data_IF_650655054286
#
_entry.id   IF_650655054286
#
_cell.length_a   1.000
_cell.length_b   1.000
_cell.length_c   1.000
_cell.angle_alpha   90.00
_cell.angle_beta   90.00
_cell.angle_gamma   90.00
#
_symmetry.space_group_name_H-M   'P 1'
#
loop_
_entity.id
_entity.type
_entity.pdbx_description
1 polymer ?
#
# COMPACT_ATOMS: atom_id res chain seq x y z
N UNK A 1 0.56 -16.39 -9.65
CA UNK A 1 1.14 -14.84 -9.38
C UNK A 1 1.95 -15.67 -8.00
N UNK A 2 0.62 -15.43 -6.57
CA UNK A 2 1.60 -15.51 -5.23
C UNK A 2 2.78 -16.98 -5.23
N UNK A 3 2.27 -17.90 -5.46
CA UNK A 3 2.34 -19.21 -5.67
C UNK A 3 3.97 -19.24 -6.43
N UNK A 4 3.71 -18.80 -7.54
CA UNK A 4 4.66 -18.15 -8.26
C UNK A 4 6.09 -17.47 -7.89
N UNK A 5 5.87 -16.28 -6.66
CA UNK A 5 6.86 -15.27 -6.03
C UNK A 5 7.33 -16.30 -5.21
N UNK A 6 6.79 -17.36 -4.31
CA UNK A 6 7.42 -17.33 -3.32
C UNK A 6 8.89 -17.90 -3.59
N UNK A 7 9.46 -18.52 -4.47
CA UNK A 7 10.43 -18.41 -4.93
C UNK A 7 11.69 -17.93 -5.37
N UNK A 8 10.96 -16.79 -5.88
CA UNK A 8 11.88 -15.62 -6.33
C UNK A 8 12.41 -14.14 -5.59
N UNK A 9 13.67 -13.74 -6.27
CA UNK A 9 13.84 -13.05 -5.65
C UNK A 9 12.90 -11.57 -5.00
N UNK A 10 13.03 -10.90 -3.99
CA UNK A 10 12.66 -9.55 -4.14
C UNK A 10 12.28 -8.55 -5.26
N UNK A 11 13.25 -8.35 -5.94
CA UNK A 11 13.03 -7.55 -7.31
C UNK A 11 12.18 -8.28 -8.03
N UNK A 12 11.77 -9.50 -8.14
CA UNK A 12 11.09 -10.17 -9.18
C UNK A 12 9.34 -10.28 -8.23
N UNK A 13 9.53 -10.75 -7.00
CA UNK A 13 8.41 -10.14 -6.11
C UNK A 13 7.63 -8.76 -6.29
N UNK A 14 8.63 -8.11 -6.22
CA UNK A 14 8.21 -6.69 -6.57
C UNK A 14 7.22 -5.96 -8.15
N UNK A 15 7.79 -6.40 -8.87
CA UNK A 15 7.24 -6.38 -10.55
C UNK A 15 5.99 -7.64 -10.37
N UNK A 16 6.39 -8.54 -10.06
CA UNK A 16 5.15 -9.44 -9.79
C UNK A 16 3.87 -8.88 -9.22
N UNK A 17 3.89 -8.36 -8.08
CA UNK A 17 2.75 -7.10 -6.88
C UNK A 17 2.58 -6.30 -7.95
N UNK A 18 2.96 -5.63 -8.64
CA UNK A 18 3.30 -3.83 -9.14
C UNK A 18 2.13 -4.55 -10.19
N UNK A 19 2.73 -5.13 -11.34
CA UNK A 19 2.23 -5.50 -12.61
C UNK A 19 0.86 -5.79 -12.55
N UNK A 20 0.41 -6.68 -11.14
CA UNK A 20 -1.14 -7.45 -11.08
C UNK A 20 -1.81 -6.55 -10.49
N UNK A 21 -1.77 -5.65 -9.79
CA UNK A 21 -2.34 -4.50 -8.98
C UNK A 21 -2.65 -3.65 -10.59
N UNK A 22 -1.87 -3.30 -10.63
CA UNK A 22 -2.35 -1.78 -12.16
C UNK A 22 -2.44 -2.65 -13.07
N UNK A 23 -2.69 -4.01 -13.03
CA UNK A 23 -3.78 -4.66 -14.45
C UNK A 23 -4.89 -5.17 -14.43
N UNK A 24 -5.07 -5.13 -12.62
CA UNK A 24 -6.54 -5.85 -12.20
C UNK A 24 -7.36 -5.09 -11.47
N UNK A 25 -6.57 -3.73 -11.01
CA UNK A 25 -7.13 -2.73 -10.39
C UNK A 25 -7.98 -1.48 -11.63
N UNK A 26 -8.98 -1.12 -12.06
CA UNK A 26 -9.52 0.07 -12.33
C UNK A 26 -9.00 1.10 -11.05
N UNK A 27 -8.62 2.27 -11.52
CA UNK A 27 -8.69 3.12 -10.91
C UNK A 27 -10.15 4.08 -10.70
N UNK A 28 -10.93 4.29 -9.23
CA UNK A 28 -12.23 4.54 -9.76
C UNK A 28 -12.09 5.23 -8.22
N UNK A 29 -12.99 6.65 -8.26
CA UNK A 29 -12.53 7.27 -7.12
C UNK A 29 -13.52 6.11 -5.86
N UNK A 30 -13.55 7.13 -4.83
CA UNK A 30 -14.29 5.84 -3.44
C UNK A 30 -15.56 6.16 -4.08
N UNK A 31 -16.13 7.93 -4.27
CA UNK A 31 -17.33 8.26 -4.20
C UNK A 31 -18.08 7.58 -5.40
N UNK A 32 -17.24 7.25 -6.37
CA UNK A 32 -17.96 6.58 -7.65
C UNK A 32 -18.07 5.24 -7.15
N UNK A 33 -17.38 4.66 -6.62
CA UNK A 33 -17.12 3.20 -6.45
C UNK A 33 -18.04 2.55 -5.10
N UNK A 34 -17.99 3.19 -3.71
CA UNK A 34 -18.45 2.78 -3.02
C UNK A 34 -19.65 3.51 -2.43
N UNK A 35 -19.78 4.36 -2.88
CA UNK A 35 -20.71 6.03 -2.84
C UNK A 35 -19.92 6.56 -1.54
N UNK A 36 -19.05 6.50 -0.87
CA UNK A 36 -18.43 7.19 0.33
C UNK A 36 -17.20 7.51 0.07
N UNK A 37 -16.50 8.77 0.62
CA UNK A 37 -15.52 9.55 0.87
C UNK A 37 -14.66 8.78 1.53
N UNK A 38 -13.05 8.41 0.91
CA UNK A 38 -11.81 8.15 1.46
C UNK A 38 -12.44 6.73 1.98
N UNK A 39 -12.61 5.68 1.27
CA UNK A 39 -12.91 4.27 1.99
C UNK A 39 -11.77 3.00 1.71
N UNK A 40 -10.78 2.73 2.63
CA UNK A 40 -10.09 1.82 2.22
C UNK A 40 -10.57 0.10 2.23
N UNK A 41 -10.23 -0.31 1.08
CA UNK A 41 -11.11 -1.43 0.64
C UNK A 41 -9.72 -2.51 1.09
N UNK A 42 -10.13 -3.84 1.15
CA UNK A 42 -9.45 -4.69 1.68
C UNK A 42 -9.00 -5.49 0.19
N UNK A 43 -7.73 -5.93 0.26
CA UNK A 43 -7.84 -6.74 -1.11
C UNK A 43 -8.18 -7.37 -1.80
N UNK A 44 -9.29 -8.13 -0.94
CA UNK A 44 -10.49 -9.03 -1.26
C UNK A 44 -11.37 -7.80 -2.15
N UNK A 45 -11.82 -6.85 -1.35
CA UNK A 45 -12.99 -6.08 -1.68
C UNK A 45 -12.35 -5.62 -3.07
N UNK A 46 -11.48 -4.66 -3.47
CA UNK A 46 -10.78 -4.32 -4.72
C UNK A 46 -10.28 -5.02 -5.74
N UNK A 47 -10.04 -6.27 -5.40
CA UNK A 47 -10.09 -7.62 -6.65
C UNK A 47 -11.08 -8.32 -7.32
N UNK A 48 -12.24 -8.21 -6.07
CA UNK A 48 -13.36 -8.40 -6.00
C UNK A 48 -14.12 -8.00 -7.12
N UNK A 49 -14.09 -6.45 -7.32
CA UNK A 49 -14.76 -5.58 -7.84
C UNK A 49 -13.90 -5.18 -8.55
N UNK A 50 -12.63 -5.22 -9.06
CA UNK A 50 -11.56 -5.14 -10.30
C UNK A 50 -11.48 -3.33 -10.37
N UNK A 51 -11.97 -2.90 -9.31
CA UNK A 51 -11.75 -1.10 -8.89
C UNK A 51 -11.19 -0.70 -7.46
N UNK A 52 -10.58 0.68 -7.47
CA UNK A 52 -10.03 0.95 -6.30
C UNK A 52 -9.32 2.22 -6.82
N UNK A 53 -9.28 3.36 -5.47
CA UNK A 53 -8.47 4.64 -5.85
C UNK A 53 -6.71 4.26 -5.06
N UNK A 54 -6.23 4.90 -4.66
CA UNK A 54 -4.58 5.01 -4.68
C UNK A 54 -4.34 4.51 -3.87
N UNK A 55 -4.81 3.82 -2.63
CA UNK A 55 -4.46 3.26 -1.62
C UNK A 55 -4.95 1.44 -1.54
N UNK A 56 -5.83 1.22 -2.39
CA UNK A 56 -6.42 0.04 -3.03
C UNK A 56 -5.01 -0.55 -3.75
N UNK A 57 -4.48 0.15 -4.64
CA UNK A 57 -3.40 -0.43 -5.13
C UNK A 57 -2.39 -0.99 -4.55
N UNK A 58 -1.72 0.36 -3.10
CA UNK A 58 -0.42 0.21 -2.38
C UNK A 58 -1.20 -0.52 -1.88
N UNK A 59 -2.36 -1.16 -1.05
CA UNK A 59 -2.69 -2.45 0.04
C UNK A 59 -2.53 -3.53 -0.66
N UNK A 60 -3.22 -3.81 -1.98
CA UNK A 60 -3.02 -4.69 -2.52
C UNK A 60 -1.70 -5.38 -2.70
N UNK A 61 -1.06 -4.13 -3.17
CA UNK A 61 0.59 -4.96 -3.47
C UNK A 61 1.21 -5.37 -2.04
N UNK A 62 0.82 -4.54 -1.54
CA UNK A 62 1.59 -5.03 0.46
C UNK A 62 1.44 -6.26 0.56
N UNK A 63 0.14 -6.61 0.68
CA UNK A 63 -0.15 -7.82 1.12
C UNK A 63 0.16 -9.46 0.44
N UNK A 64 -0.10 -8.39 -1.05
CA UNK A 64 0.40 -9.61 -2.18
C UNK A 64 2.21 -9.83 -2.33
N UNK A 65 3.08 -8.72 -1.41
CA UNK A 65 4.19 -9.05 -1.15
C UNK A 65 4.46 -9.52 -0.30
N UNK A 66 3.53 -9.60 1.29
CA UNK A 66 3.82 -10.30 2.26
C UNK A 66 3.43 -11.66 2.01
N UNK A 67 2.44 -12.26 1.53
CA UNK A 67 2.16 -13.55 1.08
C UNK A 67 3.16 -14.14 0.00
N UNK A 68 3.77 -13.22 -0.21
CA UNK A 68 4.97 -14.04 -1.53
C UNK A 68 5.99 -14.24 -0.95
N UNK A 69 6.66 -13.84 0.75
CA UNK A 69 7.60 -13.68 1.27
C UNK A 69 8.13 -12.64 2.30
N UNK A 70 8.16 -11.89 1.04
CA UNK A 70 8.87 -10.35 1.56
C UNK A 70 8.73 -9.75 2.97
N UNK A 71 9.87 -9.73 3.48
CA UNK A 71 10.10 -8.96 5.54
C UNK A 71 9.21 -7.95 5.34
N UNK A 72 8.12 -7.62 6.61
CA UNK A 72 7.44 -6.48 7.08
C UNK A 72 8.46 -5.29 7.13
N UNK A 73 9.49 -5.18 7.66
CA UNK A 73 10.43 -3.75 7.95
C UNK A 73 11.07 -3.49 6.29
N UNK A 74 11.20 -4.48 5.22
CA UNK A 74 11.42 -3.79 3.91
C UNK A 74 10.04 -3.05 3.74
N UNK A 75 8.81 -3.12 3.60
CA UNK A 75 7.83 -2.26 3.00
C UNK A 75 6.63 -1.55 3.97
N UNK A 76 6.92 0.01 3.46
CA UNK A 76 5.62 1.06 4.19
C UNK A 76 5.02 1.51 3.16
N UNK A 77 3.81 1.55 3.85
CA UNK A 77 2.86 2.56 2.87
C UNK A 77 3.38 4.14 2.95
N UNK A 78 3.26 4.56 2.41
CA UNK A 78 3.63 6.45 2.12
C UNK A 78 2.93 6.67 1.66
N UNK A 79 2.00 7.70 2.49
CA UNK A 79 1.54 8.86 2.21
C UNK A 79 2.07 10.51 1.58
N UNK A 80 1.91 10.79 0.49
CA UNK A 80 2.26 11.37 -0.41
C UNK A 80 1.44 12.80 -0.83
N UNK A 81 2.13 13.60 -1.54
CA UNK A 81 1.56 14.57 -2.31
C UNK A 81 2.11 14.74 -4.11
N UNK A 82 1.26 14.02 -4.47
CA UNK A 82 1.67 13.83 -6.48
C UNK A 82 1.47 14.80 -6.68
N UNK A 83 2.47 16.20 -6.94
CA UNK A 83 2.79 17.27 -7.00
C UNK A 83 2.47 17.59 -8.57
N UNK A 84 2.83 16.39 -9.86
CA UNK A 84 2.00 16.70 -10.94
C UNK A 84 0.50 17.05 -11.21
N UNK A 85 -0.20 16.66 -10.37
CA UNK A 85 -2.25 16.81 -9.90
C UNK A 85 -2.21 17.18 -8.75
N UNK A 86 -1.27 18.13 -7.90
CA UNK A 86 -1.42 18.61 -7.06
C UNK A 86 -2.39 18.03 -5.89
N UNK A 87 -3.02 16.43 -5.76
CA UNK A 87 -3.33 15.80 -4.94
C UNK A 87 -2.89 15.20 -3.78
N UNK A 88 -3.53 15.00 -2.80
CA UNK A 88 -2.94 13.51 -1.95
C UNK A 88 -2.87 12.29 -3.16
N UNK A 89 -2.12 11.04 -2.68
CA UNK A 89 -1.44 10.04 -2.85
C UNK A 89 -1.49 9.19 -2.55
N UNK A 90 -1.48 7.66 -2.55
CA UNK A 90 -0.65 6.68 -1.68
C UNK A 90 0.48 5.91 -2.64
N UNK A 91 1.30 5.16 -1.71
CA UNK A 91 2.30 4.30 -2.96
C UNK A 91 2.42 3.16 -1.99
N UNK A 92 3.22 2.03 -2.27
CA UNK A 92 4.02 1.40 -1.50
C UNK A 92 5.06 1.67 -2.19
N UNK A 93 6.51 1.69 -1.05
CA UNK A 93 7.88 1.94 -0.69
C UNK A 93 8.60 0.36 -0.08
N UNK A 94 9.92 0.25 -1.08
CA UNK A 94 10.41 -1.03 -0.43
C UNK A 94 11.65 -0.45 -0.39
N UNK A 95 12.21 -1.03 0.73
CA UNK A 95 13.69 -0.88 1.44
C UNK A 95 14.36 -1.88 0.86
N UNK A 96 15.84 -1.75 -0.19
CA UNK A 96 16.30 -3.12 -0.04
C UNK A 96 17.40 -3.53 1.61
N UNK A 97 17.80 -2.26 1.71
CA UNK A 97 18.48 -2.06 2.83
C UNK A 97 17.65 -0.70 3.69
N UNK A 98 17.54 -0.80 5.31
CA UNK A 98 17.43 -0.11 6.09
C UNK A 98 17.67 1.39 5.91
N UNK A 99 19.02 1.89 5.08
CA UNK A 99 20.09 3.29 4.68
C UNK A 99 19.55 3.56 3.37
N UNK A 100 18.99 2.47 2.18
CA UNK A 100 18.72 2.70 1.11
C UNK A 100 17.81 3.30 0.39
N UNK A 101 17.98 4.65 -0.51
CA UNK A 101 16.89 4.77 -1.12
C UNK A 101 15.77 3.97 -1.51
N UNK A 102 14.55 4.11 -0.88
CA UNK A 102 13.53 2.93 -1.76
C UNK A 102 13.46 3.21 -2.69
N UNK A 103 12.67 2.45 -3.34
CA UNK A 103 12.01 1.63 -4.42
C UNK A 103 10.49 2.12 -4.40
N UNK A 104 10.06 3.35 -5.52
CA UNK A 104 8.60 3.08 -5.77
C UNK A 104 7.87 2.26 -6.00
N UNK A 105 6.42 2.05 -5.87
CA UNK A 105 5.47 1.02 -6.48
C UNK A 105 4.13 1.75 -6.57
N UNK A 106 3.81 2.26 -7.64
CA UNK A 106 2.80 3.22 -8.06
C UNK A 106 2.10 2.88 -9.27
N UNK A 107 0.49 3.10 -8.76
CA UNK A 107 -0.46 2.92 -10.07
C UNK A 107 -0.34 4.26 -11.01
N UNK A 108 0.33 5.34 -10.28
CA UNK A 108 0.38 6.14 -11.73
C UNK A 108 1.86 6.00 -12.54
N UNK A 109 2.55 5.29 -12.17
CA UNK A 109 3.64 4.89 -13.00
C UNK A 109 4.13 3.96 -12.45
N UNK A 110 3.83 2.67 -13.73
CA UNK A 110 3.63 1.00 -13.41
C UNK A 110 5.68 0.85 -13.45
N UNK A 111 6.42 1.67 -14.04
CA UNK A 111 7.59 1.37 -13.25
C UNK A 111 8.43 1.46 -11.83
N UNK A 112 8.48 0.39 -11.42
CA UNK A 112 9.46 0.29 -10.46
C UNK A 112 10.55 1.74 -10.28
N UNK A 113 10.51 2.31 -9.24
CA UNK A 113 11.47 3.25 -9.54
C UNK A 113 12.31 3.81 -8.38
N UNK A 114 13.33 4.47 -7.79
CA UNK A 114 13.99 5.19 -6.86
C UNK A 114 13.06 5.92 -6.52
N UNK A 115 12.95 6.69 -5.65
CA UNK A 115 12.33 7.64 -4.47
C UNK A 115 12.89 8.58 -4.89
N UNK A 116 14.17 8.52 -5.45
CA UNK A 116 15.30 10.01 -5.35
C UNK A 116 14.39 10.30 -7.03
N UNK A 117 14.18 9.56 -7.80
CA UNK A 117 13.85 9.52 -9.26
C UNK A 117 12.18 9.93 -9.40
N UNK A 118 11.81 10.08 -8.38
CA UNK A 118 10.52 10.68 -7.92
C UNK A 118 10.07 12.10 -7.69
N UNK A 119 10.52 12.79 -8.42
CA UNK A 119 10.65 14.52 -7.81
C UNK A 119 9.20 15.06 -7.92
N UNK A 120 8.36 14.27 -8.77
CA UNK A 120 6.46 14.00 -8.70
C UNK A 120 6.42 14.06 -7.07
N UNK A 121 6.61 13.39 -7.05
CA UNK A 121 6.03 12.75 -5.09
C UNK A 121 6.37 13.39 -4.36
N UNK A 122 5.72 14.31 -3.27
CA UNK A 122 6.20 15.01 -1.73
C UNK A 122 5.70 13.61 -0.92
N UNK A 123 6.66 13.60 -0.22
CA UNK A 123 6.56 12.33 1.09
C UNK A 123 5.85 13.05 2.59
N UNK A 124 4.73 12.84 2.88
CA UNK A 124 4.10 13.55 4.36
C UNK A 124 4.56 12.40 5.14
N UNK A 125 4.03 11.04 5.10
CA UNK A 125 4.41 10.05 6.53
C UNK A 125 4.09 8.63 5.54
N UNK A 126 5.10 7.84 6.95
CA UNK A 126 4.88 6.67 6.19
C UNK A 126 4.61 5.57 7.43
N UNK A 127 3.86 4.43 7.24
CA UNK A 127 3.48 3.17 8.55
C UNK A 127 4.19 2.00 7.49
N UNK A 128 4.46 1.10 8.87
CA UNK A 128 4.20 -0.60 8.40
C UNK A 128 2.67 -0.85 9.09
N UNK A 129 2.38 -2.13 8.60
CA UNK A 129 1.24 -2.85 9.01
C UNK A 129 1.92 -3.11 10.58
N UNK A 130 3.26 -3.69 10.37
CA UNK A 130 3.17 -4.73 11.87
C UNK A 130 3.46 -4.04 13.08
N UNK A 131 4.03 -2.59 12.86
CA UNK A 131 3.93 -1.72 13.85
C UNK A 131 2.75 -0.74 14.33
N UNK A 132 2.09 -0.74 13.25
CA UNK A 132 0.33 -0.68 13.65
C UNK A 132 -0.57 -1.64 14.19
N UNK A 133 -0.28 -2.84 13.79
CA UNK A 133 -0.93 -3.91 14.95
C UNK A 133 -0.45 -4.19 15.98
N UNK A 134 1.16 -4.11 16.24
CA UNK A 134 1.72 -4.09 17.33
C UNK A 134 1.30 -3.16 18.37
N UNK A 135 1.21 -1.68 17.92
CA UNK A 135 0.78 -0.94 18.63
C UNK A 135 -0.80 -1.29 18.95
N UNK A 136 -1.54 -1.43 17.92
CA UNK A 136 -3.12 -1.91 18.15
C UNK A 136 -3.48 -2.82 19.79
N UNK A 137 -2.25 -4.00 19.30
CA UNK A 137 -2.47 -5.12 19.98
C UNK A 137 -1.92 -5.28 21.73
N UNK A 138 -1.07 -3.95 21.81
CA UNK A 138 -0.51 -3.52 22.79
C UNK A 138 -1.59 -1.95 23.66
N UNK A 139 -2.67 -1.85 23.61
CA UNK A 139 -3.75 -0.78 23.51
C UNK A 139 -2.96 0.51 23.14
N UNK A 140 -2.26 0.37 22.33
CA UNK A 140 -1.24 1.62 22.26
C UNK A 140 -1.72 2.28 20.67
N UNK A 141 -2.51 1.84 20.22
CA UNK A 141 -3.25 2.40 18.84
C UNK A 141 -3.78 3.63 19.25
N UNK A 142 -4.06 3.99 20.08
CA UNK A 142 -5.18 5.31 20.47
C UNK A 142 -3.61 6.26 21.02
N UNK A 143 -2.77 5.37 20.97
CA UNK A 143 -1.21 7.09 21.08
C UNK A 143 -0.14 6.79 19.93
N UNK A 144 -0.32 6.06 19.19
CA UNK A 144 0.38 6.73 17.85
C UNK A 144 -0.07 7.87 17.16
N UNK A 145 0.31 8.75 16.91
CA UNK A 145 -0.10 9.85 16.24
C UNK A 145 -1.56 9.76 15.50
N UNK A 146 -2.51 10.24 15.83
CA UNK A 146 -3.75 10.53 15.60
C UNK A 146 -3.85 11.08 13.81
N UNK A 147 -2.97 10.47 13.03
CA UNK A 147 -2.92 10.98 11.71
C UNK A 147 -4.06 10.07 11.33
N UNK A 148 -5.32 10.51 10.38
CA UNK A 148 -5.89 10.28 9.24
C UNK A 148 -5.63 8.75 8.83
N UNK A 149 -4.48 8.16 8.27
CA UNK A 149 -3.67 6.99 7.44
C UNK A 149 -4.19 5.96 8.93
N UNK A 150 -3.47 6.25 10.27
CA UNK A 150 -3.49 5.21 10.82
C UNK A 150 -5.06 4.78 11.62
N UNK A 151 -5.70 5.81 11.21
CA UNK A 151 -7.29 5.06 11.62
C UNK A 151 -7.74 4.20 10.22
N UNK A 152 -7.57 4.41 9.49
CA UNK A 152 -8.59 4.07 8.08
C UNK A 152 -7.71 2.47 7.87
N UNK A 153 -6.18 2.45 7.95
CA UNK A 153 -5.53 1.51 8.26
C UNK A 153 -6.31 0.27 9.10
N UNK A 154 -6.37 0.98 10.37
CA UNK A 154 -6.50 0.24 11.78
C UNK A 154 -7.75 -0.27 11.45
N UNK A 155 -8.97 0.39 10.59
CA UNK A 155 -10.33 0.08 9.96
C UNK A 155 -10.01 -1.18 8.78
N UNK A 156 -9.23 -1.39 8.29
CA UNK A 156 -8.57 -2.28 7.20
C UNK A 156 -8.49 -3.43 7.69
N UNK A 157 -7.78 -3.21 8.60
CA UNK A 157 -7.10 -4.52 9.41
C UNK A 157 -8.19 -5.12 10.32
N UNK A 158 -9.31 -4.38 11.20
CA UNK A 158 -10.23 -4.92 11.77
C UNK A 158 -11.39 -5.89 10.73
N UNK A 159 -10.99 -5.31 9.35
CA UNK A 159 -12.18 -5.62 8.23
C UNK A 159 -11.63 -7.52 8.19
N UNK A 160 -10.06 -7.31 7.76
CA UNK A 160 -9.32 -8.63 7.36
C UNK A 160 -9.52 -9.68 8.47
N UNK A 161 -9.12 -9.19 9.79
CA UNK A 161 -9.47 -10.29 11.26
C UNK A 161 -11.10 -10.72 10.93
N UNK A 162 -12.19 -9.74 10.56
CA UNK A 162 -13.06 -10.34 10.53
C UNK A 162 -13.68 -11.34 9.18
N UNK A 163 -13.06 -11.99 8.76
CA UNK A 163 -13.12 -12.12 7.22
C UNK A 163 -13.89 -11.35 6.03
N UNK A 164 -13.96 -10.65 6.21
CA UNK A 164 -14.41 -9.70 5.50
C UNK A 164 -13.55 -8.93 4.21
#
# INVERSE_FOLDING_TARGET
>A
MIEDGRTESDWQRLHLANDFANRHIRYSSDLEHWGKNDYWATPLESLGTGAGDCEDYAISKYFSLRAMGVADEKLRLMYVRALSRNEPHMVLIYFETPDAYPLVLDNMDGQIRSARDRSDLKPIYSFNASGLWLAKASGLGKKVNNGRGNSQWTAVLDKIEQGQ
#
